data_IF_565630256776
#
_entry.id   IF_565630256776
#
_cell.length_a   1.000
_cell.length_b   1.000
_cell.length_c   1.000
_cell.angle_alpha   90.00
_cell.angle_beta   90.00
_cell.angle_gamma   90.00
#
_symmetry.space_group_name_H-M   'P 1'
#
loop_
_entity.id
_entity.type
_entity.pdbx_description
1 polymer ?
#
# COMPACT_ATOMS: atom_id res chain seq x y z
N UNK A 1 40.46 32.15 22.67
CA UNK A 1 42.10 32.64 23.05
C UNK A 1 43.04 31.24 23.21
N UNK A 2 44.40 31.07 22.64
CA UNK A 2 45.20 30.59 22.71
C UNK A 2 45.20 28.80 23.51
N UNK A 3 45.45 27.70 22.63
CA UNK A 3 46.07 26.56 22.75
C UNK A 3 47.18 26.55 23.23
N UNK A 4 47.61 25.09 23.91
CA UNK A 4 48.89 23.66 23.78
C UNK A 4 48.45 22.87 23.66
N UNK A 5 48.69 21.58 22.73
CA UNK A 5 49.46 21.47 21.78
C UNK A 5 50.90 20.08 22.44
N UNK A 6 50.61 19.06 22.19
CA UNK A 6 51.86 18.27 22.22
C UNK A 6 51.43 16.62 21.08
N UNK A 7 51.97 16.83 20.19
CA UNK A 7 53.27 15.98 19.56
C UNK A 7 53.84 14.62 19.72
N UNK A 8 53.63 13.72 18.55
CA UNK A 8 54.39 12.67 18.07
C UNK A 8 53.75 12.13 16.97
N UNK A 9 54.21 12.15 15.48
CA UNK A 9 55.51 12.03 15.14
C UNK A 9 55.49 10.51 14.60
N UNK A 10 55.41 9.82 13.36
CA UNK A 10 55.82 8.23 13.29
C UNK A 10 55.70 8.05 11.99
N UNK A 11 56.51 8.16 10.95
CA UNK A 11 56.24 7.84 9.10
C UNK A 11 56.60 6.38 9.32
N UNK A 12 56.22 5.82 8.59
CA UNK A 12 56.52 4.75 7.57
C UNK A 12 55.71 5.04 5.80
N UNK A 13 56.36 4.89 4.69
CA UNK A 13 55.94 4.87 3.56
C UNK A 13 56.13 3.95 3.03
N UNK A 14 55.60 3.08 2.06
CA UNK A 14 56.04 2.11 0.61
C UNK A 14 55.16 2.46 -0.35
N UNK A 15 55.98 2.74 -1.48
CA UNK A 15 55.13 2.86 -2.71
C UNK A 15 55.07 1.30 -3.64
N UNK A 16 54.30 0.61 -4.03
CA UNK A 16 53.74 -0.15 -5.78
C UNK A 16 53.02 0.54 -6.33
N UNK A 17 53.73 0.38 -7.81
CA UNK A 17 52.86 0.84 -9.12
C UNK A 17 53.16 -0.34 -9.66
N UNK A 18 51.82 -0.64 -9.98
CA UNK A 18 51.78 -1.26 -11.00
C UNK A 18 50.91 -0.69 -12.04
N UNK A 19 51.55 -0.60 -13.22
CA UNK A 19 51.00 0.02 -14.88
C UNK A 19 51.11 -1.14 -15.53
N UNK A 20 49.58 -1.39 -16.38
CA UNK A 20 49.47 -2.11 -17.14
C UNK A 20 48.90 -1.93 -18.27
N UNK A 21 50.02 -1.37 -19.55
CA UNK A 21 49.19 -1.34 -20.50
C UNK A 21 48.69 -2.53 -21.60
N UNK A 22 47.41 -2.33 -21.71
CA UNK A 22 47.09 -3.17 -23.02
C UNK A 22 46.66 -2.30 -24.38
N UNK A 23 47.38 -2.81 -25.07
CA UNK A 23 47.74 -2.19 -26.46
C UNK A 23 46.72 -2.63 -27.64
N UNK A 24 46.16 -1.80 -28.39
CA UNK A 24 44.81 -2.26 -29.16
C UNK A 24 45.01 -3.16 -30.41
N UNK A 25 44.90 -4.10 -31.28
CA UNK A 25 44.78 -5.07 -32.26
C UNK A 25 43.83 -4.67 -33.09
N UNK A 26 44.17 -4.01 -34.37
CA UNK A 26 42.94 -4.50 -35.40
C UNK A 26 42.96 -5.18 -36.33
N UNK A 27 41.68 -5.82 -36.47
CA UNK A 27 41.15 -6.71 -37.52
C UNK A 27 40.12 -7.74 -37.48
N UNK A 28 39.10 -7.51 -38.23
CA UNK A 28 38.01 -7.96 -37.99
C UNK A 28 37.32 -9.58 -38.35
N UNK A 29 36.26 -10.19 -38.45
CA UNK A 29 35.27 -9.61 -38.33
C UNK A 29 33.73 -9.95 -37.45
N UNK A 30 33.09 -9.69 -37.67
CA UNK A 30 31.46 -9.92 -36.76
C UNK A 30 31.21 -11.06 -36.57
N UNK A 31 30.39 -11.21 -35.53
CA UNK A 31 29.68 -11.66 -35.26
C UNK A 31 28.60 -11.24 -34.34
N UNK A 32 27.11 -11.18 -34.65
CA UNK A 32 25.91 -11.46 -33.65
C UNK A 32 26.05 -10.15 -32.47
N UNK A 33 24.60 -9.51 -32.75
CA UNK A 33 24.16 -8.71 -31.79
C UNK A 33 23.39 -9.34 -31.05
N UNK A 34 23.50 -9.29 -29.81
CA UNK A 34 23.25 -10.03 -28.59
C UNK A 34 22.83 -8.61 -27.65
N UNK A 35 21.22 -8.22 -27.61
CA UNK A 35 21.11 -7.08 -26.77
C UNK A 35 21.12 -7.28 -25.53
N UNK A 36 21.73 -6.17 -24.71
CA UNK A 36 22.04 -6.52 -23.23
C UNK A 36 20.54 -6.78 -22.57
N UNK A 37 20.08 -7.69 -22.08
CA UNK A 37 19.20 -8.07 -21.26
C UNK A 37 19.41 -7.49 -19.98
N UNK A 38 19.23 -6.17 -19.54
CA UNK A 38 18.99 -5.61 -18.31
C UNK A 38 18.95 -5.97 -17.35
N UNK A 39 19.87 -6.83 -16.62
CA UNK A 39 19.52 -7.85 -15.24
C UNK A 39 19.74 -5.99 -14.28
N UNK A 40 18.44 -6.14 -13.68
CA UNK A 40 18.04 -4.87 -12.33
C UNK A 40 19.39 -5.18 -12.08
N UNK A 41 20.22 -3.89 -11.36
CA UNK A 41 20.78 -3.76 -10.38
C UNK A 41 20.28 -3.93 -9.16
N UNK A 42 20.82 -4.53 -8.15
CA UNK A 42 20.40 -4.51 -6.57
C UNK A 42 20.87 -3.09 -6.56
N UNK A 43 19.48 -2.08 -5.61
CA UNK A 43 19.64 -1.03 -5.29
C UNK A 43 19.80 -1.03 -3.75
N UNK A 44 21.26 -1.33 -3.69
CA UNK A 44 21.74 -1.48 -2.04
C UNK A 44 22.34 -0.29 -1.95
N UNK A 45 21.62 1.29 -1.45
CA UNK A 45 21.72 2.47 -1.27
C UNK A 45 21.05 1.95 0.26
N UNK A 46 21.48 1.45 1.03
CA UNK A 46 21.37 1.67 2.30
C UNK A 46 22.71 1.94 3.29
N UNK A 47 22.19 2.83 4.18
CA UNK A 47 22.91 3.58 4.89
C UNK A 47 23.23 2.56 5.87
N UNK A 48 25.40 2.11 6.24
CA UNK A 48 25.19 1.17 7.66
C UNK A 48 24.45 1.31 8.92
N UNK A 49 23.85 0.36 9.15
CA UNK A 49 22.54 0.56 10.46
C UNK A 49 21.28 1.12 9.74
N UNK A 50 20.48 1.32 8.86
CA UNK A 50 19.12 1.12 8.86
C UNK A 50 18.69 -0.16 8.59
N UNK A 51 17.78 -0.51 9.19
CA UNK A 51 16.85 -1.12 8.99
C UNK A 51 16.35 -1.63 7.20
N UNK A 52 16.35 -2.74 7.25
CA UNK A 52 16.00 -3.30 5.55
C UNK A 52 14.70 -2.47 4.95
N UNK A 53 15.05 -2.31 4.21
CA UNK A 53 13.61 -1.18 3.35
C UNK A 53 12.62 -2.31 3.04
N UNK A 54 11.36 -2.02 3.50
CA UNK A 54 10.25 -2.85 3.29
C UNK A 54 10.25 -3.63 1.52
N UNK A 55 10.03 -4.91 1.63
CA UNK A 55 10.10 -5.55 0.85
C UNK A 55 8.65 -5.23 0.06
N UNK A 56 8.27 -4.75 -0.76
CA UNK A 56 7.54 -4.03 -1.46
C UNK A 56 7.07 -4.43 -2.91
N UNK A 57 7.80 -5.00 -3.58
CA UNK A 57 8.41 -5.28 -4.70
C UNK A 57 8.43 -6.40 -5.54
N UNK A 58 9.45 -7.31 -4.23
CA UNK A 58 9.60 -8.58 -5.05
C UNK A 58 8.53 -9.10 -5.66
N UNK A 59 9.11 -10.50 -6.39
CA UNK A 59 7.99 -11.50 -6.97
C UNK A 59 7.29 -12.25 -5.95
N UNK A 60 7.74 -12.54 -4.49
CA UNK A 60 6.84 -12.98 -3.64
C UNK A 60 5.79 -11.45 -3.10
N UNK A 61 6.01 -10.82 -3.14
CA UNK A 61 4.79 -9.96 -3.10
C UNK A 61 3.72 -9.51 -4.13
N UNK A 62 4.55 -9.59 -5.33
CA UNK A 62 3.51 -9.74 -6.73
C UNK A 62 2.58 -10.98 -6.33
N UNK A 63 3.26 -12.00 -6.05
CA UNK A 63 2.82 -13.11 -6.37
C UNK A 63 1.68 -13.32 -5.16
N UNK A 64 1.36 -12.33 -3.65
CA UNK A 64 0.66 -12.52 -2.88
C UNK A 64 -0.49 -11.47 -3.39
N UNK A 65 -0.23 -10.43 -4.11
CA UNK A 65 -0.99 -9.49 -4.16
C UNK A 65 -2.06 -10.03 -5.47
N UNK A 66 -1.22 -10.75 -6.34
CA UNK A 66 -2.08 -11.23 -7.45
C UNK A 66 -3.01 -12.43 -7.07
N UNK A 67 -2.08 -13.42 -5.94
CA UNK A 67 -3.17 -14.24 -5.18
C UNK A 67 -4.12 -13.83 -4.38
N UNK A 68 -4.09 -12.53 -3.72
CA UNK A 68 -5.41 -11.85 -3.24
C UNK A 68 -5.94 -11.55 -3.75
N UNK A 69 -5.81 -10.75 -4.81
CA UNK A 69 -6.92 -10.33 -6.04
C UNK A 69 -7.44 -11.15 -6.50
N UNK A 70 -7.19 -12.75 -6.75
CA UNK A 70 -7.83 -13.75 -7.38
C UNK A 70 -8.91 -14.50 -5.99
N UNK A 71 -8.72 -14.14 -4.89
CA UNK A 71 -9.59 -14.05 -3.72
C UNK A 71 -10.77 -14.06 -3.56
N UNK A 72 -11.63 -15.25 -2.96
CA UNK A 72 -13.08 -14.74 -2.26
C UNK A 72 -12.77 -14.65 -0.76
N UNK A 73 -13.11 -13.48 -0.48
CA UNK A 73 -12.31 -12.87 0.87
C UNK A 73 -13.38 -13.12 1.81
N UNK A 74 -14.44 -12.91 0.85
CA UNK A 74 -15.80 -13.54 2.47
C UNK A 74 -15.85 -14.81 2.42
N UNK A 75 -15.28 -16.12 1.96
CA UNK A 75 -15.51 -16.88 1.59
C UNK A 75 -14.19 -17.54 2.86
N UNK A 76 -13.56 -16.42 3.19
CA UNK A 76 -12.74 -17.22 4.15
C UNK A 76 -13.26 -17.09 5.37
N UNK A 77 -14.44 -16.10 5.99
CA UNK A 77 -14.67 -16.61 7.01
C UNK A 77 -15.48 -18.06 7.51
N UNK A 78 -15.17 -17.90 8.51
CA UNK A 78 -15.65 -19.72 9.17
C UNK A 78 -17.31 -18.97 10.26
N UNK A 79 -17.85 -19.84 9.11
CA UNK A 79 -19.62 -19.28 9.65
C UNK A 79 -19.81 -20.05 11.02
N UNK A 80 -19.05 -21.51 11.58
CA UNK A 80 -19.07 -21.66 13.03
C UNK A 80 -18.59 -21.42 13.99
N UNK A 81 -17.03 -20.61 13.45
CA UNK A 81 -17.14 -20.05 14.48
C UNK A 81 -18.15 -18.50 14.46
N UNK A 82 -18.28 -17.74 13.72
CA UNK A 82 -19.39 -16.88 13.92
C UNK A 82 -20.68 -17.19 14.32
N UNK A 83 -21.09 -18.25 14.97
CA UNK A 83 -22.44 -18.81 15.35
C UNK A 83 -22.31 -18.86 16.66
N UNK A 84 -21.13 -18.45 17.09
CA UNK A 84 -20.90 -18.77 18.73
C UNK A 84 -21.75 -17.21 19.20
N UNK A 85 -21.72 -16.24 18.76
CA UNK A 85 -22.55 -14.98 18.81
C UNK A 85 -23.56 -14.73 18.31
N UNK A 86 -24.81 -15.78 17.95
CA UNK A 86 -26.04 -15.81 17.53
C UNK A 86 -26.22 -16.60 16.29
N UNK A 87 -27.55 -17.01 16.39
CA UNK A 87 -27.93 -18.22 14.81
C UNK A 87 -27.97 -17.25 13.64
N UNK A 88 -27.46 -16.13 13.43
CA UNK A 88 -27.99 -15.16 12.25
C UNK A 88 -26.38 -14.97 11.92
N UNK A 89 -25.75 -15.40 11.07
CA UNK A 89 -24.57 -15.36 10.49
C UNK A 89 -24.32 -14.48 8.92
N UNK A 90 -23.91 -13.67 8.87
CA UNK A 90 -23.85 -12.99 7.44
C UNK A 90 -22.27 -12.64 6.75
N UNK A 91 -21.83 -12.62 5.86
CA UNK A 91 -20.57 -12.11 5.24
C UNK A 91 -21.27 -11.46 4.63
N UNK A 92 -20.38 -9.97 4.13
CA UNK A 92 -20.48 -9.04 3.54
C UNK A 92 -18.96 -8.25 3.49
N UNK A 93 -19.15 -7.60 2.02
CA UNK A 93 -18.04 -7.19 1.98
C UNK A 93 -17.54 -5.52 2.79
N UNK A 94 -16.53 -5.71 3.10
CA UNK A 94 -15.82 -4.76 4.19
C UNK A 94 -14.69 -4.09 3.68
N UNK A 95 -13.85 -3.11 4.64
CA UNK A 95 -13.10 -2.05 4.34
C UNK A 95 -12.24 -2.26 3.20
N UNK A 96 -12.38 -1.48 1.87
CA UNK A 96 -12.00 -1.69 0.50
C UNK A 96 -12.04 -2.96 -0.12
N UNK A 97 -11.60 -3.53 -1.21
CA UNK A 97 -11.65 -4.40 -1.98
C UNK A 97 -10.82 -5.55 -1.21
N UNK A 98 -9.94 -5.59 -0.66
CA UNK A 98 -9.06 -6.79 -0.10
C UNK A 98 -9.72 -6.86 1.30
N UNK A 99 -11.23 -6.52 1.71
CA UNK A 99 -11.65 -6.61 3.06
C UNK A 99 -12.99 -7.33 2.79
N UNK A 100 -13.16 -8.08 3.89
CA UNK A 100 -14.81 -8.46 4.31
C UNK A 100 -14.96 -8.44 5.69
N UNK A 101 -16.28 -8.18 5.61
CA UNK A 101 -17.16 -8.54 7.38
C UNK A 101 -17.34 -10.27 7.34
N UNK A 102 -17.42 -10.26 8.71
CA UNK A 102 -18.50 -11.36 9.06
C UNK A 102 -19.27 -10.79 10.50
N UNK A 103 -20.34 -10.77 10.18
CA UNK A 103 -21.22 -10.60 10.97
C UNK A 103 -22.40 -12.12 12.02
N UNK A 104 -21.72 -11.85 13.47
CA UNK A 104 -22.53 -12.72 13.62
C UNK A 104 -23.51 -12.33 15.40
N UNK A 105 -25.02 -12.91 15.50
CA UNK A 105 -25.71 -11.98 16.11
C UNK A 105 -27.12 -13.08 16.13
N UNK A 106 -27.79 -11.75 17.08
CA UNK A 106 -29.56 -11.99 17.01
C UNK A 106 -30.78 -11.24 16.12
N UNK A 107 -31.56 -11.40 15.48
CA UNK A 107 -32.20 -10.65 14.79
C UNK A 107 -32.52 -9.62 16.37
N UNK A 108 -32.73 -8.88 16.42
CA UNK A 108 -33.17 -7.65 17.28
C UNK A 108 -32.47 -7.97 18.56
N UNK A 109 -31.40 -8.34 18.68
CA UNK A 109 -30.56 -8.27 19.54
C UNK A 109 -30.04 -6.55 20.30
N UNK A 110 -29.97 -6.71 21.76
CA UNK A 110 -29.37 -5.07 21.41
C UNK A 110 -27.70 -4.86 21.04
N UNK A 111 -26.99 -5.44 20.67
CA UNK A 111 -25.98 -6.11 19.61
C UNK A 111 -25.61 -6.87 19.05
N UNK A 112 -24.77 -6.81 17.83
CA UNK A 112 -24.23 -7.60 17.07
C UNK A 112 -22.43 -7.78 17.26
N UNK A 113 -21.97 -8.80 16.84
CA UNK A 113 -20.31 -8.74 16.68
C UNK A 113 -19.99 -8.85 15.40
N UNK A 114 -19.11 -7.93 14.95
CA UNK A 114 -18.80 -7.84 13.53
C UNK A 114 -17.06 -7.93 13.40
N UNK A 115 -16.73 -8.79 12.61
CA UNK A 115 -15.56 -9.36 12.43
C UNK A 115 -14.53 -8.90 11.13
N UNK A 116 -13.66 -8.00 11.05
CA UNK A 116 -13.55 -7.30 9.81
C UNK A 116 -12.38 -7.73 9.43
N UNK A 117 -11.94 -8.44 7.97
CA UNK A 117 -11.10 -9.07 7.89
C UNK A 117 -10.44 -8.40 6.73
N UNK A 118 -9.54 -8.05 6.80
CA UNK A 118 -8.46 -7.29 6.00
C UNK A 118 -7.02 -7.99 5.10
N UNK A 119 -6.95 -8.06 4.07
CA UNK A 119 -5.47 -9.13 3.78
C UNK A 119 -4.86 -8.18 2.80
N UNK A 120 -3.22 -8.53 2.99
CA UNK A 120 -2.42 -7.36 2.55
C UNK A 120 -2.61 -5.97 2.65
N UNK A 121 -2.58 -6.09 4.04
CA UNK A 121 -2.68 -4.21 4.54
C UNK A 121 -0.88 -4.47 4.93
N UNK A 122 -0.23 -3.46 5.11
CA UNK A 122 1.01 -3.20 5.35
C UNK A 122 1.26 -3.76 6.99
N UNK A 123 2.53 -4.34 6.90
CA UNK A 123 2.83 -4.81 8.15
C UNK A 123 4.83 -5.42 8.41
N UNK A 124 5.24 -4.16 8.14
CA UNK A 124 6.68 -4.13 8.34
C UNK A 124 7.06 -4.62 9.56
N UNK A 125 8.32 -4.87 9.70
CA UNK A 125 8.73 -5.54 11.34
C UNK A 125 8.80 -4.64 12.09
N UNK A 126 9.12 -3.49 11.50
CA UNK A 126 9.25 -1.84 12.49
C UNK A 126 7.53 -1.80 13.30
N UNK A 127 6.96 -2.10 12.81
CA UNK A 127 5.25 -2.04 13.29
C UNK A 127 4.77 -3.41 14.16
N UNK A 128 5.73 -4.34 13.65
CA UNK A 128 5.30 -5.86 14.13
C UNK A 128 6.13 -5.69 15.38
N UNK A 129 7.33 -5.94 15.61
CA UNK A 129 8.09 -5.60 16.79
C UNK A 129 8.09 -4.53 17.57
N UNK A 130 6.84 -3.83 17.59
CA UNK A 130 6.10 -2.75 18.81
C UNK A 130 5.10 -3.67 19.19
N UNK A 131 4.32 -4.53 18.94
CA UNK A 131 3.24 -5.23 18.72
C UNK A 131 3.24 -6.38 19.96
N UNK A 132 2.16 -6.78 20.56
CA UNK A 132 2.73 -7.81 21.76
C UNK A 132 1.86 -9.01 21.01
N UNK A 133 2.18 -9.79 20.96
CA UNK A 133 2.45 -11.42 20.66
C UNK A 133 1.93 -12.55 21.51
N UNK A 134 1.08 -13.27 21.09
CA UNK A 134 0.91 -14.47 21.45
C UNK A 134 0.43 -15.96 20.49
N UNK A 135 0.80 -17.10 21.27
CA UNK A 135 0.58 -18.09 20.28
C UNK A 135 -0.52 -18.65 20.24
N UNK A 136 -1.12 -18.29 19.37
CA UNK A 136 -2.85 -19.19 19.38
C UNK A 136 -2.85 -20.44 18.42
N UNK A 137 -3.05 -21.26 18.52
CA UNK A 137 -3.59 -22.78 17.54
C UNK A 137 -1.92 -22.88 16.65
N UNK A 138 -0.90 -22.83 17.54
CA UNK A 138 0.74 -22.39 16.65
C UNK A 138 0.77 -21.26 15.87
N UNK A 139 0.21 -20.74 15.98
CA UNK A 139 0.56 -19.47 15.23
C UNK A 139 0.86 -18.04 15.94
N UNK A 140 1.59 -17.22 15.43
CA UNK A 140 1.97 -15.97 16.47
C UNK A 140 0.84 -15.39 15.94
N UNK A 141 0.37 -14.51 16.60
CA UNK A 141 -0.95 -13.49 16.62
C UNK A 141 -0.44 -12.26 17.16
N UNK A 142 -0.73 -11.12 16.70
CA UNK A 142 -0.09 -9.73 16.96
C UNK A 142 -1.05 -9.23 17.50
N UNK A 143 -1.01 -8.15 18.30
CA UNK A 143 -1.89 -7.49 19.01
C UNK A 143 -1.55 -5.91 19.10
N UNK A 144 -1.93 -5.04 18.31
CA UNK A 144 -1.25 -3.62 18.14
C UNK A 144 -1.70 -3.23 19.63
N UNK A 145 -1.01 -1.96 20.13
CA UNK A 145 -1.17 -1.67 21.04
C UNK A 145 -1.18 -0.22 20.84
N UNK A 146 -3.06 0.12 20.33
CA UNK A 146 -3.72 1.13 19.72
C UNK A 146 -3.77 2.27 20.47
N UNK A 147 -3.36 3.72 21.21
CA UNK A 147 -4.20 4.53 21.54
C UNK A 147 -5.45 4.95 21.68
N UNK A 148 -6.54 4.95 22.97
CA UNK A 148 -7.90 5.04 22.50
C UNK A 148 -8.87 3.94 21.97
N UNK A 149 -7.87 2.87 22.09
CA UNK A 149 -9.32 1.37 21.79
C UNK A 149 -10.19 1.62 22.69
N UNK A 150 -11.58 1.89 22.39
CA UNK A 150 -12.47 1.44 23.10
C UNK A 150 -12.95 0.42 23.52
N UNK A 151 -13.53 -0.03 24.87
CA UNK A 151 -13.10 -1.06 25.57
C UNK A 151 -13.66 -2.27 24.37
N UNK A 152 -14.49 -2.07 23.58
CA UNK A 152 -15.41 -2.83 22.51
C UNK A 152 -14.42 -3.69 21.53
N UNK A 153 -13.44 -2.72 21.23
CA UNK A 153 -12.73 -3.21 20.01
C UNK A 153 -11.35 -4.02 20.19
N UNK A 154 -10.94 -4.91 19.15
CA UNK A 154 -9.64 -5.28 19.34
C UNK A 154 -9.25 -5.39 17.99
N UNK A 155 -7.74 -5.56 18.39
CA UNK A 155 -7.19 -5.37 16.65
C UNK A 155 -6.20 -6.85 16.89
N UNK A 156 -6.19 -7.88 15.81
CA UNK A 156 -5.41 -9.02 16.11
C UNK A 156 -4.70 -8.77 14.19
N UNK A 157 -3.28 -9.32 14.20
CA UNK A 157 -2.69 -9.39 13.02
C UNK A 157 -1.96 -10.69 13.22
N UNK A 158 -1.82 -11.10 11.94
CA UNK A 158 -0.97 -12.19 11.34
C UNK A 158 0.23 -11.82 10.35
N UNK A 159 1.14 -12.16 10.13
CA UNK A 159 2.26 -11.98 9.02
C UNK A 159 1.90 -12.81 7.91
N UNK A 160 1.71 -12.37 6.54
CA UNK A 160 1.22 -13.25 5.17
C UNK A 160 2.72 -13.59 4.77
N UNK A 161 3.29 -14.74 4.80
CA UNK A 161 4.30 -15.22 4.63
C UNK A 161 5.46 -14.77 4.70
N UNK A 162 6.58 -15.09 3.92
CA UNK A 162 7.75 -14.24 4.61
C UNK A 162 7.99 -12.83 3.65
N UNK A 163 6.69 -11.75 4.04
CA UNK A 163 6.66 -10.80 3.14
C UNK A 163 6.26 -9.64 4.43
N UNK A 164 6.15 -8.21 3.93
CA UNK A 164 6.16 -7.14 4.54
C UNK A 164 4.10 -6.84 4.94
N UNK A 165 3.58 -7.86 4.18
CA UNK A 165 2.46 -7.58 4.49
C UNK A 165 1.49 -8.48 5.55
N UNK A 166 0.38 -8.10 6.08
CA UNK A 166 -0.35 -9.04 7.01
C UNK A 166 -1.87 -9.18 6.74
N UNK A 167 -2.55 -10.20 7.19
CA UNK A 167 -3.83 -9.74 7.48
C UNK A 167 -4.44 -9.19 8.88
N UNK A 168 -5.02 -8.55 8.71
CA UNK A 168 -5.10 -7.60 9.97
C UNK A 168 -6.80 -8.37 10.00
N UNK A 169 -7.49 -8.75 11.55
CA UNK A 169 -8.95 -8.54 11.90
C UNK A 169 -9.07 -7.87 13.05
N UNK A 170 -10.47 -6.80 12.77
CA UNK A 170 -10.72 -6.25 13.70
C UNK A 170 -11.58 -6.72 14.31
N UNK A 171 -12.12 -6.80 15.45
CA UNK A 171 -13.16 -7.54 16.10
C UNK A 171 -14.24 -6.25 16.67
N UNK A 172 -14.98 -6.17 17.12
CA UNK A 172 -15.94 -5.44 17.64
C UNK A 172 -17.21 -6.09 18.02
N UNK A 173 -17.96 -5.59 19.57
CA UNK A 173 -19.06 -5.54 19.62
C UNK A 173 -19.58 -4.13 19.23
N UNK A 174 -20.49 -4.22 18.43
CA UNK A 174 -21.67 -3.03 17.84
C UNK A 174 -23.17 -3.25 18.72
N UNK A 175 -23.52 -1.68 19.16
CA UNK A 175 -24.41 -1.81 19.91
C UNK A 175 -25.29 -1.55 18.88
N UNK A 176 -27.10 -2.10 18.38
CA UNK A 176 -28.29 -1.64 17.59
C UNK A 176 -28.42 -0.23 18.02
N UNK A 177 -28.59 0.18 19.07
CA UNK A 177 -28.85 1.21 19.26
C UNK A 177 -27.83 2.08 21.27
N UNK A 178 -27.83 2.77 21.16
CA UNK A 178 -27.01 3.42 22.56
C UNK A 178 -25.54 3.56 22.18
N UNK A 179 -25.15 3.46 23.49
CA UNK A 179 -23.26 3.74 23.04
C UNK A 179 -22.78 2.35 23.21
N UNK A 180 -21.47 2.14 23.14
CA UNK A 180 -20.86 1.01 22.75
C UNK A 180 -21.37 0.36 24.39
N UNK A 181 -20.84 -1.22 24.43
CA UNK A 181 -20.61 -1.87 25.90
C UNK A 181 -19.28 -2.48 25.55
N UNK A 182 -18.50 -2.72 27.18
CA UNK A 182 -17.12 -2.89 26.71
C UNK A 182 -17.31 -4.69 26.45
N UNK A 183 -16.66 -5.23 26.02
CA UNK A 183 -16.30 -6.32 25.45
C UNK A 183 -14.76 -7.27 26.48
N UNK A 184 -14.94 -7.42 27.08
CA UNK A 184 -13.42 -8.51 27.68
C UNK A 184 -12.70 -9.28 26.62
N UNK A 185 -13.53 -9.89 26.24
CA UNK A 185 -12.84 -11.24 25.44
C UNK A 185 -12.69 -10.99 24.10
N UNK A 186 -13.14 -9.54 23.32
CA UNK A 186 -12.34 -9.14 22.24
C UNK A 186 -11.18 -9.54 21.83
N UNK A 187 -10.49 -9.64 22.27
CA UNK A 187 -9.09 -9.52 21.88
C UNK A 187 -8.72 -11.61 21.53
N UNK A 188 -9.06 -12.05 22.75
CA UNK A 188 -8.94 -13.73 22.89
C UNK A 188 -9.73 -13.67 21.43
N UNK A 189 -11.08 -13.20 21.17
CA UNK A 189 -11.54 -13.91 20.27
C UNK A 189 -11.46 -14.06 19.07
N UNK A 190 -10.82 -11.85 18.69
CA UNK A 190 -9.72 -11.65 17.66
C UNK A 190 -9.12 -12.91 17.20
N UNK A 191 -8.07 -12.88 18.36
CA UNK A 191 -6.98 -13.91 18.57
C UNK A 191 -7.02 -15.66 17.62
N UNK A 192 -8.44 -16.00 18.68
CA UNK A 192 -8.67 -17.01 18.02
C UNK A 192 -9.35 -17.42 16.77
N UNK A 193 -10.18 -16.08 16.31
CA UNK A 193 -10.06 -16.41 14.96
C UNK A 193 -9.55 -16.07 14.07
N UNK A 194 -8.49 -15.35 13.94
CA UNK A 194 -7.36 -14.82 13.15
C UNK A 194 -6.57 -16.23 13.26
N UNK A 195 -6.40 -17.13 13.88
CA UNK A 195 -5.48 -18.24 14.04
C UNK A 195 -6.03 -19.44 13.52
N UNK A 196 -7.87 -19.22 13.58
CA UNK A 196 -8.34 -20.24 12.86
C UNK A 196 -8.58 -19.91 11.11
N UNK A 197 -8.84 -18.95 11.09
CA UNK A 197 -8.08 -18.12 9.38
C UNK A 197 -7.03 -18.64 9.36
N UNK A 198 -5.82 -18.98 9.50
CA UNK A 198 -4.69 -18.99 9.04
C UNK A 198 -3.90 -19.77 8.01
N UNK A 199 -5.24 -21.06 8.08
CA UNK A 199 -4.49 -22.01 7.21
C UNK A 199 -5.23 -21.74 6.00
N UNK A 200 -6.22 -21.11 5.98
CA UNK A 200 -6.90 -20.64 4.36
C UNK A 200 -6.66 -19.37 4.16
N UNK A 201 -5.45 -18.47 4.39
CA UNK A 201 -5.16 -17.31 4.51
C UNK A 201 -3.69 -18.23 3.19
N UNK A 202 -3.30 -19.46 3.88
CA UNK A 202 -2.00 -19.80 3.06
C UNK A 202 -2.86 -20.48 1.78
N UNK A 203 -4.15 -20.73 1.54
CA UNK A 203 -4.72 -21.69 0.94
C UNK A 203 -6.09 -20.94 0.34
N UNK A 204 -5.77 -19.63 -0.05
CA UNK A 204 -7.09 -19.01 0.21
C UNK A 204 -8.12 -19.18 -1.18
N UNK A 205 -9.44 -19.42 -1.00
CA UNK A 205 -10.42 -20.08 -1.64
C UNK A 205 -10.46 -18.78 -3.74
N UNK A 206 -10.68 -19.67 -4.05
CA UNK A 206 -10.95 -18.84 -5.51
C UNK A 206 -11.81 -17.99 -5.28
N UNK A 207 -11.66 -16.88 -6.02
CA UNK A 207 -13.15 -16.12 -6.69
C UNK A 207 -13.93 -16.76 -7.64
N UNK A 208 -15.60 -17.52 -6.76
CA UNK A 208 -16.41 -18.38 -8.06
C UNK A 208 -17.45 -17.42 -8.64
N UNK A 209 -17.93 -16.29 -7.46
CA UNK A 209 -18.72 -15.63 -8.11
C UNK A 209 -18.23 -14.32 -9.22
N UNK A 210 -19.19 -13.98 -9.75
CA UNK A 210 -19.24 -13.05 -10.74
C UNK A 210 -18.33 -11.76 -9.97
N UNK A 211 -17.40 -10.85 -10.28
CA UNK A 211 -16.88 -9.38 -9.70
C UNK A 211 -18.21 -8.33 -9.51
N UNK A 212 -18.63 -8.02 -8.53
CA UNK A 212 -19.64 -6.91 -8.05
C UNK A 212 -18.94 -5.52 -8.60
N UNK A 213 -17.33 -5.98 -9.08
CA UNK A 213 -16.84 -4.55 -9.82
C UNK A 213 -15.88 -4.83 -10.78
N UNK A 214 -16.20 -4.03 -11.80
CA UNK A 214 -15.22 -4.01 -13.15
C UNK A 214 -13.68 -4.00 -11.98
N UNK A 215 -13.52 -3.33 -11.20
CA UNK A 215 -12.33 -3.42 -10.80
C UNK A 215 -11.65 -4.68 -9.93
N UNK A 216 -12.48 -5.30 -9.22
CA UNK A 216 -12.28 -6.37 -8.41
C UNK A 216 -11.77 -7.49 -9.29
N UNK A 217 -10.30 -8.19 -8.67
CA UNK A 217 -9.40 -8.55 -9.18
C UNK A 217 -8.29 -8.33 -10.46
N UNK A 218 -8.23 -6.76 -10.60
CA UNK A 218 -7.64 -6.47 -12.09
C UNK A 218 -6.50 -6.08 -10.46
N UNK A 219 -5.15 -5.65 -11.72
CA UNK A 219 -3.85 -5.26 -10.96
C UNK A 219 -3.59 -3.60 -11.39
N UNK A 220 -3.70 -2.92 -10.21
CA UNK A 220 -3.77 -1.41 -10.37
C UNK A 220 -2.45 -0.89 -10.97
N UNK A 221 -1.27 -1.95 -10.95
CA UNK A 221 0.05 -1.19 -11.84
C UNK A 221 -0.04 -2.55 -12.73
N UNK A 222 -0.85 -2.90 -13.67
CA UNK A 222 -0.83 -3.39 -14.94
C UNK A 222 -0.68 -2.33 -15.62
N UNK A 223 -0.38 -1.20 -16.10
CA UNK A 223 -0.20 -0.32 -16.73
C UNK A 223 1.09 0.90 -16.54
N UNK A 224 2.45 0.41 -15.31
CA UNK A 224 3.03 0.41 -15.15
C UNK A 224 4.31 1.09 -15.74
N UNK A 225 4.70 1.03 -17.02
CA UNK A 225 5.62 1.51 -17.72
C UNK A 225 5.25 2.45 -18.90
N UNK A 226 3.83 2.27 -18.77
CA UNK A 226 3.39 3.60 -19.84
C UNK A 226 3.17 4.63 -19.24
N UNK A 227 3.05 4.11 -17.71
CA UNK A 227 2.65 5.47 -16.93
C UNK A 227 3.95 6.00 -16.37
N UNK A 228 5.06 5.23 -16.40
CA UNK A 228 6.55 5.99 -16.29
C UNK A 228 6.92 6.58 -16.91
N UNK A 229 6.73 6.64 -18.95
CA UNK A 229 6.91 6.98 -19.43
C UNK A 229 6.10 8.27 -19.99
N UNK A 230 5.26 8.57 -19.15
CA UNK A 230 4.65 10.22 -18.90
C UNK A 230 5.55 10.98 -18.23
N UNK A 231 6.38 10.85 -17.51
CA UNK A 231 7.51 11.22 -16.77
C UNK A 231 8.77 11.51 -17.04
N UNK A 232 9.35 11.30 -18.02
CA UNK A 232 10.89 11.58 -18.46
C UNK A 232 11.85 12.66 -18.15
N UNK A 233 11.20 13.47 -17.45
CA UNK A 233 12.14 13.92 -16.53
C UNK A 233 12.58 13.39 -15.19
N UNK A 234 11.71 12.54 -14.86
CA UNK A 234 11.94 11.75 -13.69
C UNK A 234 12.67 10.55 -13.82
N UNK A 235 13.71 10.37 -12.94
CA UNK A 235 14.30 8.42 -13.13
C UNK A 235 13.27 8.04 -12.30
N UNK A 236 12.57 6.68 -12.86
CA UNK A 236 11.71 5.71 -11.77
C UNK A 236 13.06 4.98 -11.13
N UNK A 237 11.86 5.24 -10.15
CA UNK A 237 13.37 4.05 -8.72
C UNK A 237 12.91 2.51 -8.56
N UNK A 238 11.25 2.74 -8.22
CA UNK A 238 10.51 1.87 -7.50
C UNK A 238 9.07 1.54 -7.84
N UNK A 239 8.56 0.47 -8.01
CA UNK A 239 7.14 0.26 -7.72
C UNK A 239 7.07 -0.48 -6.56
N UNK A 240 5.81 -0.17 -5.68
CA UNK A 240 5.80 -0.97 -4.61
C UNK A 240 3.88 -1.15 -4.53
N UNK A 241 3.65 -1.94 -3.93
CA UNK A 241 1.85 -2.09 -3.49
C UNK A 241 2.30 -1.99 -2.34
N UNK A 242 0.85 -0.71 -1.94
CA UNK A 242 0.47 -0.51 -0.46
C UNK A 242 -0.64 -1.39 0.15
N UNK A 243 -1.02 -2.15 -0.82
CA UNK A 243 -2.23 -3.08 -0.50
C UNK A 243 -2.74 -3.82 -2.19
N UNK A 244 -3.17 -4.58 -2.13
CA UNK A 244 -3.45 -5.62 -3.35
C UNK A 244 -4.04 -4.52 -4.10
N UNK A 245 -4.84 -3.35 -4.04
CA UNK A 245 -5.63 -2.53 -4.83
C UNK A 245 -4.87 -1.16 -4.90
N UNK A 246 -3.75 -0.83 -4.39
CA UNK A 246 -3.13 0.10 -4.45
C UNK A 246 -1.61 -0.27 -4.89
N UNK A 247 -1.14 0.48 -6.09
CA UNK A 247 0.18 0.55 -6.06
C UNK A 247 0.60 1.86 -6.29
N UNK A 248 2.20 2.36 -6.18
CA UNK A 248 2.95 3.96 -5.86
C UNK A 248 4.02 3.59 -6.86
N UNK A 249 4.48 4.28 -7.72
CA UNK A 249 5.74 4.50 -8.04
C UNK A 249 6.38 5.75 -7.69
N UNK A 250 7.67 5.43 -7.10
CA UNK A 250 8.16 6.60 -6.48
C UNK A 250 8.97 6.86 -7.55
N UNK A 251 9.67 8.06 -8.35
CA UNK A 251 10.65 8.77 -8.86
C UNK A 251 11.58 10.01 -8.47
N UNK A 252 13.00 9.98 -8.83
CA UNK A 252 13.83 11.42 -8.31
C UNK A 252 14.23 11.39 -9.27
N UNK A 253 13.94 13.06 -9.49
CA UNK A 253 14.64 13.92 -9.96
C UNK A 253 16.30 14.60 -10.31
N UNK A 254 16.41 13.26 -10.75
CA UNK A 254 18.39 13.38 -10.92
C UNK A 254 18.88 13.75 -9.58
N UNK A 255 19.92 14.69 -9.65
CA UNK A 255 20.17 15.29 -8.64
C UNK A 255 19.47 16.39 -7.25
N UNK A 256 18.03 16.54 -8.31
CA UNK A 256 17.14 17.80 -6.99
C UNK A 256 16.74 17.38 -5.93
N UNK A 257 16.51 17.95 -4.85
CA UNK A 257 15.99 17.50 -3.56
C UNK A 257 14.29 17.23 -4.25
N UNK A 258 13.97 17.01 -5.29
CA UNK A 258 12.57 17.04 -5.99
C UNK A 258 12.33 15.14 -5.85
N UNK A 259 11.46 14.51 -5.18
CA UNK A 259 10.89 13.40 -5.86
C UNK A 259 8.89 13.30 -6.01
N UNK A 260 8.52 12.46 -6.78
CA UNK A 260 7.43 12.56 -7.55
C UNK A 260 7.17 11.13 -6.93
N UNK A 261 5.48 11.04 -6.53
CA UNK A 261 5.03 9.84 -6.39
C UNK A 261 3.99 9.71 -7.30
N UNK A 262 3.38 8.60 -7.55
CA UNK A 262 2.27 8.55 -8.32
C UNK A 262 1.86 6.93 -8.08
N UNK A 263 0.89 7.33 -7.46
CA UNK A 263 -0.06 6.37 -6.86
C UNK A 263 -1.80 6.19 -7.76
N UNK A 264 -2.07 4.58 -8.02
CA UNK A 264 -3.05 3.69 -8.43
C UNK A 264 -4.04 3.49 -7.65
N UNK A 265 -4.90 3.50 -7.38
CA UNK A 265 -6.06 3.06 -6.07
C UNK A 265 -6.95 2.48 -6.89
N UNK A 266 -8.00 1.32 -6.42
CA UNK A 266 -8.72 0.92 -6.53
C UNK A 266 -9.85 1.01 -4.91
N UNK A 267 -10.88 1.35 -5.10
CA UNK A 267 -11.37 1.66 -3.63
C UNK A 267 -12.79 1.15 -3.15
N UNK A 268 -13.01 1.19 -2.28
CA UNK A 268 -14.80 1.46 -1.87
C UNK A 268 -14.39 2.39 -1.01
N UNK A 269 -15.33 3.41 -1.10
CA UNK A 269 -15.74 4.84 -0.35
C UNK A 269 -16.71 5.46 -0.75
N UNK A 270 -16.66 6.52 -0.07
CA UNK A 270 -18.01 7.45 -0.39
C UNK A 270 -17.61 8.24 -1.94
N UNK A 271 -18.82 8.68 -3.03
CA UNK A 271 -18.78 9.57 -3.88
C UNK A 271 -17.81 10.75 -3.55
N UNK A 272 -17.30 11.05 -4.79
CA UNK A 272 -16.47 12.22 -4.44
C UNK A 272 -16.86 13.54 -4.32
N UNK A 273 -16.46 14.00 -3.48
CA UNK A 273 -16.93 15.63 -3.34
C UNK A 273 -16.68 16.54 -3.75
N UNK A 274 -17.51 17.31 -4.49
CA UNK A 274 -17.44 18.39 -4.91
C UNK A 274 -16.43 19.56 -3.80
N UNK A 275 -16.66 19.56 -2.51
CA UNK A 275 -16.31 20.03 -1.59
C UNK A 275 -14.54 20.42 -1.60
N UNK A 276 -14.42 22.03 -1.30
CA UNK A 276 -12.87 22.32 -1.21
C UNK A 276 -12.42 22.92 0.17
N UNK A 277 -11.49 21.99 0.62
CA UNK A 277 -10.79 22.71 1.86
C UNK A 277 -9.53 23.63 1.54
N UNK A 278 -9.16 24.50 2.79
CA UNK A 278 -7.64 24.71 2.10
C UNK A 278 -7.48 25.71 1.17
N UNK A 279 -6.22 25.01 0.61
CA UNK A 279 -5.74 26.20 -1.13
C UNK A 279 -5.96 24.41 -1.42
N UNK A 280 -7.16 23.70 -1.71
CA UNK A 280 -7.20 22.71 -2.86
C UNK A 280 -8.69 23.30 -3.76
N UNK A 281 -8.13 23.10 -4.92
CA UNK A 281 -9.33 23.66 -6.03
C UNK A 281 -9.80 21.98 -6.43
N UNK A 282 -10.77 21.85 -6.66
CA UNK A 282 -11.80 20.47 -7.09
C UNK A 282 -12.59 21.39 -8.10
N UNK A 283 -12.61 20.58 -8.94
CA UNK A 283 -13.58 20.23 -10.48
C UNK A 283 -14.40 19.01 -10.73
N UNK A 284 -15.11 19.47 -11.31
CA UNK A 284 -15.85 18.13 -11.65
C UNK A 284 -14.88 17.79 -13.14
N UNK A 285 -14.51 16.35 -13.10
CA UNK A 285 -14.04 15.90 -14.82
C UNK A 285 -15.53 14.59 -15.00
N UNK A 286 -15.03 14.23 -16.14
CA UNK A 286 -15.49 13.18 -17.35
C UNK A 286 -14.47 12.63 -18.30
N UNK A 287 -14.38 10.83 -17.85
CA UNK A 287 -13.17 10.85 -18.63
C UNK A 287 -13.80 8.82 -18.99
N UNK A 288 -13.53 8.96 -20.30
CA UNK A 288 -13.61 7.11 -20.40
C UNK A 288 -15.46 6.50 -20.15
N UNK A 289 -16.06 7.88 -20.17
CA UNK A 289 -17.68 7.47 -19.75
C UNK A 289 -17.93 7.50 -17.76
N UNK A 290 -17.23 7.63 -17.56
CA UNK A 290 -16.76 7.94 -16.20
C UNK A 290 -17.15 9.51 -15.14
N UNK A 291 -17.38 9.70 -14.37
CA UNK A 291 -17.92 10.60 -13.64
C UNK A 291 -16.90 10.93 -12.52
N UNK A 292 -16.86 11.64 -12.12
CA UNK A 292 -15.30 12.04 -10.96
C UNK A 292 -15.20 13.53 -10.77
N UNK A 293 -14.37 13.63 -10.29
CA UNK A 293 -13.33 14.71 -9.47
C UNK A 293 -12.09 15.02 -10.11
N UNK A 294 -11.32 16.31 -10.52
CA UNK A 294 -9.94 16.55 -9.87
C UNK A 294 -9.75 17.36 -9.24
N UNK A 295 -8.80 16.95 -8.24
CA UNK A 295 -8.43 18.08 -6.76
C UNK A 295 -7.15 18.33 -7.29
N UNK A 296 -6.90 19.52 -7.04
CA UNK A 296 -5.22 19.80 -6.81
C UNK A 296 -5.06 20.71 -5.67
N UNK A 297 -3.37 20.49 -5.14
CA UNK A 297 -3.24 20.97 -3.96
C UNK A 297 -1.75 21.89 -4.44
N UNK A 298 -1.97 22.88 -3.72
CA UNK A 298 -0.63 23.96 -4.20
C UNK A 298 -0.19 23.73 -2.07
N UNK A 299 0.82 23.08 -1.84
CA UNK A 299 1.74 23.40 -0.74
C UNK A 299 2.56 24.27 -0.73
N UNK A 300 2.87 26.03 -0.07
CA UNK A 300 3.76 27.09 0.05
C UNK A 300 5.18 26.90 0.09
N UNK A 301 5.62 26.17 -1.15
CA UNK A 301 7.12 26.26 -1.86
C UNK A 301 7.29 25.03 -1.47
N UNK A 302 6.51 24.06 -1.14
CA UNK A 302 6.67 22.67 -0.62
C UNK A 302 6.32 21.01 -1.53
N UNK A 303 5.74 21.75 -2.29
CA UNK A 303 4.88 20.52 -3.53
C UNK A 303 3.86 20.90 -3.68
N UNK A 304 2.64 19.93 -3.85
CA UNK A 304 1.77 19.71 -4.41
C UNK A 304 1.01 18.88 -5.14
N UNK A 305 -0.22 18.36 -4.65
CA UNK A 305 -0.60 16.64 -5.61
C UNK A 305 -1.58 17.23 -6.53
N UNK A 306 -1.93 16.72 -8.01
CA UNK A 306 -2.92 16.43 -8.57
C UNK A 306 -3.60 14.94 -8.29
N UNK A 307 -4.72 14.96 -8.27
CA UNK A 307 -5.58 13.60 -8.25
C UNK A 307 -6.96 13.89 -8.85
N UNK A 308 -7.35 12.58 -9.59
CA UNK A 308 -8.28 12.10 -9.72
C UNK A 308 -8.97 10.93 -9.52
N UNK A 309 -10.68 11.56 -9.41
CA UNK A 309 -11.22 9.86 -8.74
C UNK A 309 -12.49 10.06 -9.82
N UNK A 310 -12.57 8.59 -9.86
CA UNK A 310 -13.58 8.36 -10.78
C UNK A 310 -14.85 7.39 -10.33
N UNK A 311 -16.13 7.71 -10.44
CA UNK A 311 -17.04 6.74 -9.98
C UNK A 311 -17.51 5.22 -11.11
N UNK A 312 -16.84 4.58 -10.65
CA UNK A 312 -17.28 3.11 -11.69
C UNK A 312 -18.73 2.55 -11.46
N UNK A 313 -18.92 2.56 -10.23
CA UNK A 313 -19.88 1.84 -9.38
C UNK A 313 -21.03 3.12 -8.77
N UNK A 314 -21.81 3.63 -9.06
CA UNK A 314 -22.40 4.68 -7.73
C UNK A 314 -22.89 4.25 -6.50
N UNK A 315 -22.07 4.94 -5.58
CA UNK A 315 -22.50 4.17 -3.95
C UNK A 315 -24.40 3.58 -3.42
N UNK A 316 -24.56 2.99 -2.91
CA UNK A 316 -25.61 2.70 -2.29
C UNK A 316 -26.17 3.63 -1.38
N UNK A 317 -27.72 4.03 -1.94
CA UNK A 317 -28.24 5.29 -0.74
C UNK A 317 -28.15 5.10 0.33
N UNK A 318 -27.75 5.64 1.01
CA UNK A 318 -27.50 5.58 2.68
C UNK A 318 -26.70 4.56 3.43
N UNK A 319 -25.32 3.98 2.40
CA UNK A 319 -24.34 3.22 2.88
C UNK A 319 -23.02 3.53 2.58
N UNK A 320 -22.53 4.08 3.55
CA UNK A 320 -21.13 4.64 3.33
C UNK A 320 -20.04 3.87 2.79
N UNK A 321 -19.14 4.58 2.24
CA UNK A 321 -18.03 3.78 1.79
C UNK A 321 -18.47 2.40 0.84
N UNK A 322 -19.26 2.29 -0.03
CA UNK A 322 -20.05 1.55 -1.37
C UNK A 322 -20.18 2.09 -2.51
N UNK A 323 -19.47 3.07 -3.20
CA UNK A 323 -19.03 3.62 -4.08
C UNK A 323 -17.69 3.05 -5.16
N UNK A 324 -17.53 2.34 -6.08
CA UNK A 324 -16.45 1.67 -6.63
C UNK A 324 -15.65 3.22 -6.86
N UNK A 325 -14.37 3.18 -6.52
CA UNK A 325 -13.99 4.55 -7.45
C UNK A 325 -12.48 4.01 -8.20
N UNK A 326 -12.09 4.74 -9.32
CA UNK A 326 -10.81 4.55 -9.56
C UNK A 326 -10.08 5.76 -9.36
N UNK A 327 -8.90 5.77 -8.94
CA UNK A 327 -8.28 6.65 -8.26
C UNK A 327 -6.50 6.86 -8.70
N UNK A 328 -6.07 8.74 -9.30
CA UNK A 328 -4.96 7.97 -9.45
C UNK A 328 -4.21 9.44 -9.18
N UNK A 329 -3.65 9.70 -8.65
CA UNK A 329 -2.52 10.71 -7.93
C UNK A 329 -0.89 11.03 -8.05
N UNK A 330 -0.80 12.29 -8.47
CA UNK A 330 1.02 12.20 -8.69
C UNK A 330 0.58 13.74 -7.16
N UNK A 331 2.08 12.79 -6.69
CA UNK A 331 2.03 13.93 -5.43
C UNK A 331 4.01 14.35 -5.70
N UNK A 332 4.55 15.63 -6.05
CA UNK A 332 5.65 16.19 -6.46
C UNK A 332 5.80 16.53 -4.71
N UNK A 333 6.80 16.33 -4.26
CA UNK A 333 7.26 16.76 -2.73
C UNK A 333 9.08 17.28 -2.38
N UNK A 334 9.51 17.89 -1.42
CA UNK A 334 10.85 17.77 -1.60
C UNK A 334 11.38 16.46 -0.78
N UNK A 335 12.46 15.52 -1.09
CA UNK A 335 13.29 14.96 -0.68
C UNK A 335 14.48 15.19 -0.05
N UNK A 336 14.23 15.46 1.51
CA UNK A 336 14.83 15.16 2.30
C UNK A 336 16.16 14.63 2.79
N UNK A 337 16.65 13.82 2.24
CA UNK A 337 17.50 12.84 2.06
C UNK A 337 18.96 14.10 0.81
N UNK A 338 18.12 15.08 0.28
CA UNK A 338 19.36 15.89 -0.26
C UNK A 338 19.08 17.24 0.07
N UNK A 339 19.99 17.97 0.04
CA UNK A 339 20.55 19.25 0.54
C UNK A 339 19.04 20.21 -0.26
N UNK A 340 18.25 21.33 0.78
CA UNK A 340 17.75 21.86 0.18
C UNK A 340 17.89 22.97 -0.84
N UNK A 341 17.68 23.13 -1.84
CA UNK A 341 17.87 24.21 -2.64
C UNK A 341 17.49 25.49 -2.65
N UNK A 342 16.51 26.02 -1.85
CA UNK A 342 15.41 26.93 -1.36
C UNK A 342 14.60 27.64 -2.48
N UNK A 343 14.80 26.89 -3.63
CA UNK A 343 13.65 26.81 -4.77
C UNK A 343 12.48 26.23 -4.49
N UNK A 344 11.45 26.84 -4.77
CA UNK A 344 9.79 25.86 -4.52
C UNK A 344 10.09 24.77 -5.20
N UNK A 345 9.43 23.91 -4.49
CA UNK A 345 8.87 22.71 -5.61
C UNK A 345 7.63 23.06 -6.00
N UNK A 346 7.52 23.05 -7.73
CA UNK A 346 6.02 23.29 -7.95
C UNK A 346 5.05 21.64 -7.84
N UNK A 347 3.99 21.91 -7.63
CA UNK A 347 2.76 21.09 -7.88
C UNK A 347 2.98 19.89 -8.83
N UNK A 348 2.52 19.09 -8.69
CA UNK A 348 2.35 18.17 -9.72
C UNK A 348 1.77 18.38 -11.01
N UNK A 349 2.01 18.22 -12.31
CA UNK A 349 1.23 18.87 -13.04
C UNK A 349 -0.30 17.77 -13.33
N UNK A 350 -1.32 18.10 -13.77
CA UNK A 350 -2.50 17.45 -13.80
C UNK A 350 -2.89 16.98 -15.57
N UNK A 351 -1.53 17.22 -16.13
CA UNK A 351 -2.13 16.19 -17.79
C UNK A 351 -1.51 14.74 -17.59
N UNK A 352 0.04 14.66 -16.89
CA UNK A 352 0.60 13.49 -16.81
C UNK A 352 -0.87 12.63 -16.14
N UNK A 353 -1.22 13.33 -14.79
CA UNK A 353 -2.44 12.54 -14.02
C UNK A 353 -3.51 11.79 -15.20
N UNK A 354 -3.94 12.99 -15.37
CA UNK A 354 -4.99 12.55 -16.94
C UNK A 354 -4.87 11.88 -17.73
N UNK A 355 -3.92 11.50 -18.59
CA UNK A 355 -2.94 10.66 -19.02
C UNK A 355 -2.79 9.25 -18.65
N UNK A 356 -2.61 9.33 -17.42
CA UNK A 356 -2.08 7.85 -16.46
C UNK A 356 -3.64 7.40 -16.27
N UNK A 357 -4.68 8.11 -15.51
CA UNK A 357 -5.83 7.70 -15.52
C UNK A 357 -6.76 7.43 -17.02
N UNK A 358 -6.11 7.66 -18.11
CA UNK A 358 -7.04 6.75 -19.36
C UNK A 358 -6.08 6.11 -19.82
N UNK A 359 -4.77 5.85 -19.26
CA UNK A 359 -3.63 4.17 -19.36
C UNK A 359 -4.52 3.40 -18.29
N UNK A 360 -4.95 3.79 -17.11
CA UNK A 360 -5.91 2.68 -16.46
C UNK A 360 -6.82 2.78 -16.99
N UNK A 361 -7.68 3.37 -17.07
CA UNK A 361 -9.36 3.22 -17.54
C UNK A 361 -8.89 2.26 -19.01
N UNK A 362 -8.19 2.54 -19.50
CA UNK A 362 -7.86 1.12 -21.02
C UNK A 362 -7.86 -0.27 -20.60
N UNK A 363 -7.63 -0.38 -19.71
CA UNK A 363 -7.00 -1.54 -18.91
C UNK A 363 -7.99 -2.63 -17.84
N UNK A 364 -9.26 -1.79 -17.53
CA UNK A 364 -10.25 -2.27 -17.10
C UNK A 364 -11.56 -3.04 -17.83
#
# INVERSE_FOLDING_TARGET
MSAKFRLLAGVLALAMLAAGCTTAVPGTPMAGAQAPTGAARPSSTGRPGAPPEADKSSETVLALMKKIQETDICALHDQEFLKKFGPKVVSTNGPGFNGCAGIGGTPNAEHFWLFELVLGAPYEPKDRNKDKFEDVGGRKVYFPTISGTNDDTCHAKIQLGQTDFGAALRARMVPNTGKPAPWPERCQQAGAYLALLAPKLESPPARTAAAESKLLGKDPCAKKDQIVALYPEYQFQIMEYLNPYECRLRFAKGDEPVKLQVSVTWDRDDEPSLTSFGSQKVERLEMGGLTGIRRTSADSGRGGACFTSLTVKPGEKDVKFSAHLVQVEADVSMDFSKPATGKPVPPAPCGPVNQATELVLSGL
#
